data_IF_884390631535
#
_entry.id   IF_884390631535
#
_cell.length_a   1.000
_cell.length_b   1.000
_cell.length_c   1.000
_cell.angle_alpha   90.00
_cell.angle_beta   90.00
_cell.angle_gamma   90.00
#
_symmetry.space_group_name_H-M   'P 1'
#
loop_
_entity.id
_entity.type
_entity.pdbx_description
1 polymer ?
#
# COMPACT_ATOMS: atom_id res chain seq x y z
N UNK A 1 4.39 4.16 -3.30
CA UNK A 1 4.35 4.82 -4.26
C UNK A 1 3.03 3.43 -5.36
N UNK A 2 2.49 4.56 -6.05
CA UNK A 2 1.57 3.72 -7.25
C UNK A 2 2.11 3.50 -8.44
N UNK A 3 1.82 2.08 -8.93
CA UNK A 3 2.90 1.69 -10.00
C UNK A 3 1.37 0.76 -10.60
N UNK A 4 1.83 0.71 -12.22
CA UNK A 4 0.59 0.44 -12.94
C UNK A 4 1.35 -1.25 -13.11
N UNK A 5 0.41 -2.29 -13.23
CA UNK A 5 0.76 -3.77 -13.33
C UNK A 5 0.32 -4.17 -14.99
N UNK A 6 1.73 -4.34 -15.94
CA UNK A 6 0.30 -4.68 -17.04
C UNK A 6 -0.34 -6.07 -16.31
N UNK A 7 -1.38 -6.17 -17.10
CA UNK A 7 -2.53 -7.49 -16.82
C UNK A 7 -3.40 -7.66 -15.43
N UNK A 8 -2.79 -6.97 -14.34
CA UNK A 8 -3.16 -6.52 -13.03
C UNK A 8 -3.98 -5.70 -12.52
N UNK A 9 -3.95 -4.34 -12.86
CA UNK A 9 -4.20 -3.24 -12.97
C UNK A 9 -3.44 -2.35 -12.12
N UNK A 10 -3.61 -1.54 -11.07
CA UNK A 10 -2.96 -0.88 -10.15
C UNK A 10 -2.80 -1.06 -9.15
N UNK A 11 -1.47 -1.10 -8.27
CA UNK A 11 -1.07 -1.64 -7.17
C UNK A 11 -0.10 -0.62 -6.51
N UNK A 12 -0.13 -0.28 -5.56
CA UNK A 12 0.63 0.23 -4.06
C UNK A 12 1.82 -0.34 -3.76
N UNK A 13 3.03 -0.06 -4.35
CA UNK A 13 4.42 -0.04 -3.42
C UNK A 13 4.74 0.55 -2.03
N UNK A 14 5.09 0.01 -1.06
CA UNK A 14 4.87 0.16 0.37
C UNK A 14 6.24 -0.34 1.16
N UNK A 15 7.14 0.52 1.29
CA UNK A 15 8.18 0.72 1.76
C UNK A 15 8.11 0.70 3.27
N UNK A 16 8.28 -0.66 3.90
CA UNK A 16 8.21 -0.98 5.41
C UNK A 16 9.34 -0.28 6.01
N UNK A 17 9.83 0.23 7.28
CA UNK A 17 10.51 0.60 7.90
C UNK A 17 11.84 -0.31 8.07
N UNK A 18 11.38 -1.68 8.24
CA UNK A 18 12.41 -2.99 8.38
C UNK A 18 12.73 -3.33 6.97
N UNK A 19 12.81 -2.47 5.95
CA UNK A 19 13.24 -2.52 4.70
C UNK A 19 12.63 -2.90 3.42
N UNK A 20 11.63 -4.15 4.38
CA UNK A 20 10.59 -4.93 3.06
C UNK A 20 9.97 -3.96 2.39
N UNK A 21 9.64 -4.55 1.42
CA UNK A 21 8.57 -3.81 0.14
C UNK A 21 7.54 -4.67 0.14
N UNK A 22 6.22 -4.00 0.24
CA UNK A 22 4.42 -4.65 0.51
C UNK A 22 4.15 -4.52 -0.84
N UNK A 23 4.02 -5.23 -2.40
CA UNK A 23 2.66 -4.39 -2.99
C UNK A 23 1.53 -4.69 -3.19
N UNK A 24 0.79 -4.04 -2.65
CA UNK A 24 -0.76 -4.25 -2.04
C UNK A 24 -1.23 -3.97 -4.01
N UNK A 25 -1.42 -5.01 -4.74
CA UNK A 25 -2.27 -5.37 -6.02
C UNK A 25 -4.24 -4.87 -5.81
N UNK A 26 -4.73 -4.98 -6.83
CA UNK A 26 -6.16 -5.00 -7.43
C UNK A 26 -6.88 -3.87 -7.42
N UNK A 27 -5.92 -2.34 -7.37
CA UNK A 27 -6.65 -1.07 -7.60
C UNK A 27 -7.06 -1.70 -9.90
N UNK A 28 -8.30 -0.72 -9.68
CA UNK A 28 -8.70 -0.80 -11.04
C UNK A 28 -8.35 0.31 -11.91
N UNK A 29 -7.97 1.61 -11.24
CA UNK A 29 -7.29 2.61 -11.28
C UNK A 29 -6.62 3.33 -10.80
N UNK A 30 -5.67 4.52 -11.31
CA UNK A 30 -4.30 5.17 -10.61
C UNK A 30 -5.16 5.80 -9.31
N UNK A 31 -6.17 6.42 -9.57
CA UNK A 31 -7.16 7.34 -8.34
C UNK A 31 -7.40 6.32 -7.42
N UNK A 32 -7.90 4.97 -7.72
CA UNK A 32 -8.04 4.18 -6.35
C UNK A 32 -6.85 3.85 -5.46
N UNK A 33 -5.66 3.46 -6.15
CA UNK A 33 -4.39 3.58 -5.14
C UNK A 33 -4.05 4.69 -5.00
N UNK A 34 -4.15 6.12 -5.73
CA UNK A 34 -3.45 6.97 -4.60
C UNK A 34 -4.31 7.65 -3.82
N UNK A 35 -5.67 7.32 -4.05
CA UNK A 35 -6.60 7.36 -2.85
C UNK A 35 -6.67 6.66 -1.67
N UNK A 36 -5.99 5.29 -1.70
CA UNK A 36 -5.88 4.76 -1.07
C UNK A 36 -4.50 5.19 -0.02
N UNK A 37 -3.32 5.54 -0.88
CA UNK A 37 -2.08 6.05 -0.51
C UNK A 37 -2.72 7.12 0.13
N UNK A 38 -3.36 7.72 -0.16
CA UNK A 38 -4.04 9.18 0.85
C UNK A 38 -4.32 9.21 2.48
N UNK A 39 -5.72 8.17 2.01
CA UNK A 39 -6.66 7.36 2.94
C UNK A 39 -5.10 6.70 3.83
N UNK A 40 -4.54 6.28 3.67
CA UNK A 40 -3.56 5.37 4.60
C UNK A 40 -2.66 6.23 5.12
N UNK A 41 -1.96 7.59 4.63
CA UNK A 41 -1.12 8.62 5.31
C UNK A 41 -2.23 9.09 6.24
N UNK A 42 -3.40 9.47 5.64
CA UNK A 42 -4.01 10.55 6.54
C UNK A 42 -4.48 9.81 7.75
N UNK A 43 -4.67 8.29 7.44
CA UNK A 43 -5.21 7.62 8.47
C UNK A 43 -4.24 6.86 9.56
N UNK A 44 -3.11 7.94 10.07
CA UNK A 44 -2.29 7.62 11.37
C UNK A 44 -2.91 6.44 12.43
N UNK A 45 -2.52 5.39 11.84
CA UNK A 45 -1.94 4.19 13.25
C UNK A 45 -0.74 3.65 12.83
N UNK A 46 -0.67 3.54 11.55
CA UNK A 46 0.88 2.75 11.14
C UNK A 46 1.85 3.32 11.01
N UNK A 47 1.77 4.72 11.09
CA UNK A 47 3.31 5.02 12.01
C UNK A 47 4.10 5.29 13.22
N UNK A 48 2.51 4.44 14.36
CA UNK A 48 2.82 4.39 15.57
C UNK A 48 3.23 2.97 15.57
N UNK A 49 2.72 2.07 15.06
CA UNK A 49 3.03 0.79 14.95
C UNK A 49 4.02 0.30 14.05
N UNK A 50 5.18 0.59 13.93
CA UNK A 50 6.11 0.06 13.69
C UNK A 50 5.99 -1.18 13.03
N UNK A 51 5.06 -1.81 13.03
CA UNK A 51 4.58 -3.32 12.83
C UNK A 51 3.96 -3.05 11.59
N UNK A 52 3.89 -3.88 10.16
CA UNK A 52 3.27 -4.63 9.55
C UNK A 52 2.47 -5.32 10.07
N UNK A 53 0.90 -4.87 9.67
CA UNK A 53 -0.08 -5.63 10.26
C UNK A 53 0.02 -7.14 10.40
N UNK A 54 0.43 -8.07 10.92
CA UNK A 54 0.55 -9.53 10.35
C UNK A 54 -1.06 -9.89 10.12
N UNK A 55 -1.11 -9.95 8.64
CA UNK A 55 -2.29 -10.54 8.61
C UNK A 55 -2.15 -12.55 8.88
N UNK A 56 -2.72 -12.43 10.22
CA UNK A 56 -2.79 -14.03 10.67
C UNK A 56 -3.60 -14.23 9.98
N UNK A 57 -3.61 -15.11 9.45
CA UNK A 57 -4.09 -16.30 8.25
C UNK A 57 -5.17 -16.88 8.84
#
# INVERSE_FOLDING_TARGET
MARKNPGLGWGVDILWPDGETEAIKGFITEADAVKWIAEHEHSKPWQNTNQKPSLAS
#
